data_IF_540082110787
#
_entry.id   IF_540082110787
#
_cell.length_a   1.000
_cell.length_b   1.000
_cell.length_c   1.000
_cell.angle_alpha   90.00
_cell.angle_beta   90.00
_cell.angle_gamma   90.00
#
_symmetry.space_group_name_H-M   'P 1'
#
loop_
_entity.id
_entity.type
_entity.pdbx_description
1 polymer ?
#
# COMPACT_ATOMS: atom_id res chain seq x y z
N UNK A 1 -45.02 41.28 -69.96
CA UNK A 1 -44.27 41.91 -69.27
C UNK A 1 -44.94 42.75 -68.19
N UNK A 2 -45.01 41.71 -67.11
CA UNK A 2 -45.31 42.45 -65.73
C UNK A 2 -44.52 41.67 -64.56
N UNK A 3 -44.09 42.49 -63.69
CA UNK A 3 -42.97 42.09 -62.82
C UNK A 3 -43.67 41.15 -61.42
N UNK A 4 -42.54 40.26 -61.06
CA UNK A 4 -42.18 39.62 -59.83
C UNK A 4 -42.94 40.25 -58.75
N UNK A 5 -43.70 39.36 -58.05
CA UNK A 5 -43.77 39.68 -56.30
C UNK A 5 -43.82 38.08 -56.25
N UNK A 6 -42.66 37.33 -55.41
CA UNK A 6 -42.64 36.47 -55.08
C UNK A 6 -42.99 36.85 -53.01
N UNK A 7 -43.77 36.08 -52.71
CA UNK A 7 -43.65 35.82 -51.33
C UNK A 7 -42.99 34.80 -50.78
N UNK A 8 -41.64 35.17 -50.26
CA UNK A 8 -40.60 33.90 -49.55
C UNK A 8 -41.59 33.21 -48.76
N UNK A 9 -40.91 32.14 -48.43
CA UNK A 9 -41.74 30.26 -47.90
C UNK A 9 -41.79 30.59 -46.31
N UNK A 10 -42.42 29.51 -45.77
CA UNK A 10 -42.57 29.27 -44.67
C UNK A 10 -41.86 28.06 -44.67
N UNK A 11 -41.77 26.72 -43.68
CA UNK A 11 -42.00 26.90 -42.67
C UNK A 11 -41.20 26.97 -41.46
N UNK A 12 -41.88 27.06 -40.04
CA UNK A 12 -40.90 27.32 -38.77
C UNK A 12 -39.55 26.36 -38.78
N UNK A 13 -38.62 26.59 -38.97
CA UNK A 13 -37.36 25.51 -38.17
C UNK A 13 -37.50 25.50 -36.61
N UNK A 14 -38.81 25.04 -35.41
CA UNK A 14 -38.61 25.73 -34.28
C UNK A 14 -37.26 24.41 -33.85
N UNK A 15 -35.94 25.35 -33.45
CA UNK A 15 -34.93 24.88 -32.73
C UNK A 15 -35.27 23.46 -32.37
N UNK A 16 -33.82 22.46 -32.47
CA UNK A 16 -33.66 21.56 -32.76
C UNK A 16 -33.44 21.66 -30.84
N UNK A 17 -34.57 20.65 -30.74
CA UNK A 17 -35.08 20.11 -29.45
C UNK A 17 -33.62 19.32 -28.88
N UNK A 18 -33.00 19.87 -27.95
CA UNK A 18 -31.77 18.97 -27.10
C UNK A 18 -32.94 17.62 -26.85
N UNK A 19 -32.23 16.47 -26.84
CA UNK A 19 -32.36 15.59 -26.31
C UNK A 19 -32.01 15.77 -24.83
N UNK A 20 -32.69 16.62 -24.16
CA UNK A 20 -32.76 16.60 -22.67
C UNK A 20 -32.69 15.34 -22.03
N UNK A 21 -31.46 14.59 -21.69
CA UNK A 21 -31.26 13.53 -20.74
C UNK A 21 -32.45 13.57 -20.09
N UNK A 22 -32.65 12.35 -19.62
CA UNK A 22 -33.41 11.44 -18.74
C UNK A 22 -32.80 12.09 -17.18
N UNK A 23 -33.19 12.44 -16.30
CA UNK A 23 -32.83 12.94 -15.15
C UNK A 23 -31.67 11.53 -14.60
N UNK A 24 -30.21 11.40 -14.44
CA UNK A 24 -29.58 10.79 -14.55
C UNK A 24 -30.06 10.39 -12.81
N UNK A 25 -31.08 9.23 -12.69
CA UNK A 25 -31.25 9.17 -10.91
C UNK A 25 -30.08 8.81 -10.11
N UNK A 26 -29.75 9.98 -9.76
CA UNK A 26 -28.47 9.51 -8.71
C UNK A 26 -28.84 8.80 -7.24
N UNK A 27 -28.13 7.66 -7.29
CA UNK A 27 -28.20 7.01 -6.40
C UNK A 27 -28.91 7.20 -5.13
N UNK A 28 -30.14 6.77 -4.79
CA UNK A 28 -31.37 7.31 -4.69
C UNK A 28 -30.95 7.09 -2.77
N UNK A 29 -30.25 6.56 -2.09
CA UNK A 29 -29.65 6.49 -0.98
C UNK A 29 -28.49 6.05 -0.73
N UNK A 30 -27.13 6.58 -0.85
CA UNK A 30 -25.84 5.10 -0.78
C UNK A 30 -26.33 5.23 1.35
N UNK A 31 -26.11 6.20 2.05
CA UNK A 31 -25.73 5.42 3.62
C UNK A 31 -26.69 5.16 4.05
N UNK A 32 -27.86 4.48 3.44
CA UNK A 32 -28.93 3.64 3.61
C UNK A 32 -28.51 2.28 3.74
N UNK A 33 -27.95 2.16 2.24
CA UNK A 33 -27.87 0.75 1.65
C UNK A 33 -26.19 0.25 2.41
N UNK A 34 -25.31 1.63 2.94
CA UNK A 34 -24.51 0.82 3.44
C UNK A 34 -24.37 0.55 5.07
N UNK A 35 -25.51 1.10 5.70
CA UNK A 35 -25.83 0.74 6.76
C UNK A 35 -26.41 -0.31 6.89
N UNK A 36 -27.06 -1.04 5.68
CA UNK A 36 -28.07 -2.20 5.59
C UNK A 36 -26.77 -3.11 5.05
N UNK A 37 -25.86 -3.11 4.41
CA UNK A 37 -24.71 -4.08 4.67
C UNK A 37 -23.70 -4.00 5.57
N UNK A 38 -23.44 -2.82 6.42
CA UNK A 38 -22.73 -3.47 7.99
C UNK A 38 -23.59 -3.84 8.80
N UNK A 39 -25.15 -3.91 9.06
CA UNK A 39 -25.87 -4.81 9.57
C UNK A 39 -25.96 -6.28 9.17
N UNK A 40 -25.89 -6.87 7.74
CA UNK A 40 -25.37 -7.77 7.41
C UNK A 40 -23.99 -8.63 7.63
N UNK A 41 -22.84 -7.40 8.03
CA UNK A 41 -22.18 -8.11 8.28
C UNK A 41 -21.27 -7.91 9.81
N UNK A 42 -22.91 -7.71 10.78
CA UNK A 42 -22.88 -8.02 12.17
C UNK A 42 -23.11 -9.71 13.00
N UNK A 43 -23.17 -10.38 11.83
CA UNK A 43 -22.93 -11.92 12.40
C UNK A 43 -21.54 -12.33 12.61
N UNK A 44 -20.89 -11.43 11.84
CA UNK A 44 -19.06 -11.71 11.70
C UNK A 44 -18.32 -10.54 12.51
N UNK A 45 -19.27 -10.14 14.02
CA UNK A 45 -18.08 -9.22 14.75
C UNK A 45 -16.97 -9.76 14.73
N UNK A 46 -16.88 -11.19 16.01
CA UNK A 46 -15.73 -11.70 16.35
C UNK A 46 -14.66 -11.49 15.86
N UNK A 47 -14.84 -12.17 14.28
CA UNK A 47 -14.04 -11.68 13.17
C UNK A 47 -13.58 -10.87 12.80
N UNK A 48 -13.99 -9.69 12.68
CA UNK A 48 -13.92 -8.51 12.10
C UNK A 48 -12.82 -7.79 13.67
N UNK A 49 -13.19 -8.27 15.05
CA UNK A 49 -12.07 -7.55 16.28
C UNK A 49 -11.09 -8.55 16.26
N UNK A 50 -11.29 -9.97 15.77
CA UNK A 50 -9.82 -10.47 15.26
C UNK A 50 -8.84 -9.53 14.38
N UNK A 51 -9.76 -9.64 13.34
CA UNK A 51 -8.68 -9.13 12.15
C UNK A 51 -8.35 -7.09 12.50
N UNK A 52 -9.03 -6.46 12.98
CA UNK A 52 -8.52 -5.73 13.38
C UNK A 52 -7.23 -5.42 14.39
N UNK A 53 -7.54 -6.70 15.36
CA UNK A 53 -6.36 -6.37 16.33
C UNK A 53 -4.68 -6.84 15.41
N UNK A 54 -5.15 -8.05 14.75
CA UNK A 54 -3.87 -8.43 13.67
C UNK A 54 -3.64 -7.09 12.64
N UNK A 55 -4.32 -6.52 12.30
CA UNK A 55 -4.13 -4.74 11.71
C UNK A 55 -3.33 -4.38 12.17
N UNK A 56 -3.35 -3.91 13.19
CA UNK A 56 -2.75 -2.92 14.34
C UNK A 56 -1.19 -3.50 14.61
N UNK A 57 -1.36 -4.84 14.88
CA UNK A 57 -0.49 -5.96 14.88
C UNK A 57 0.69 -5.69 13.74
N UNK A 58 0.24 -6.10 12.62
CA UNK A 58 0.68 -5.92 11.45
C UNK A 58 1.39 -4.71 11.31
N UNK A 59 0.75 -3.75 10.88
CA UNK A 59 0.63 -1.98 11.22
C UNK A 59 2.10 -1.86 11.90
N UNK A 60 2.39 -2.16 13.09
CA UNK A 60 3.22 -1.74 14.22
C UNK A 60 4.29 -2.68 13.78
N UNK A 61 4.10 -4.02 13.75
CA UNK A 61 5.67 -4.23 12.69
C UNK A 61 6.19 -4.02 11.26
N UNK A 62 5.22 -3.77 10.72
CA UNK A 62 5.85 -2.90 9.43
C UNK A 62 6.36 -1.65 9.51
N UNK A 63 5.92 -1.11 10.21
CA UNK A 63 6.44 0.53 10.89
C UNK A 63 7.89 0.96 11.55
N UNK A 64 8.02 -0.79 12.54
CA UNK A 64 9.28 -1.53 13.42
C UNK A 64 10.45 -1.39 12.06
N UNK A 65 10.27 -2.28 10.86
CA UNK A 65 11.15 -2.99 9.86
C UNK A 65 11.87 -1.65 9.32
N UNK A 66 11.80 -0.34 9.25
CA UNK A 66 12.63 0.62 8.67
C UNK A 66 13.09 1.28 9.75
N UNK A 67 12.76 1.25 11.02
CA UNK A 67 13.92 1.62 11.81
C UNK A 67 14.56 0.93 12.03
N UNK A 68 14.77 -0.41 12.01
CA UNK A 68 15.16 -1.11 12.69
C UNK A 68 16.86 -1.04 10.94
N UNK A 69 15.95 -1.60 10.22
CA UNK A 69 16.72 -0.79 8.95
C UNK A 69 17.90 0.07 8.94
N UNK A 70 17.07 1.22 9.52
CA UNK A 70 18.05 2.51 9.57
C UNK A 70 18.70 2.07 10.45
N UNK A 71 19.27 1.62 11.79
CA UNK A 71 20.49 0.98 12.88
C UNK A 71 21.29 0.55 11.91
N UNK A 72 20.83 -0.80 10.90
CA UNK A 72 21.81 -1.45 10.21
C UNK A 72 22.87 -0.20 9.23
N UNK A 73 21.87 0.04 8.24
CA UNK A 73 22.38 0.89 7.44
C UNK A 73 23.75 2.07 8.22
N UNK A 74 23.32 2.67 9.49
CA UNK A 74 23.70 3.58 10.36
C UNK A 74 25.18 2.80 10.62
N UNK A 75 25.04 1.68 11.25
CA UNK A 75 26.05 0.68 11.53
C UNK A 75 27.62 0.08 10.10
N UNK A 76 26.31 0.00 9.47
CA UNK A 76 27.24 -0.52 8.23
C UNK A 76 27.77 0.89 7.66
N UNK A 77 27.26 2.01 7.82
CA UNK A 77 28.14 2.98 7.06
C UNK A 77 29.33 3.78 7.74
N UNK A 78 28.83 3.39 8.97
CA UNK A 78 29.79 3.52 9.98
C UNK A 78 31.52 2.87 10.07
N UNK A 79 31.33 1.40 9.84
CA UNK A 79 32.41 0.45 9.75
C UNK A 79 32.57 0.84 8.11
N UNK A 80 31.81 1.08 7.16
CA UNK A 80 32.34 1.53 5.40
C UNK A 80 33.17 2.65 5.35
N UNK A 81 32.81 3.65 6.84
CA UNK A 81 33.48 4.89 6.71
C UNK A 81 35.27 5.07 7.24
N UNK A 82 35.04 4.31 8.31
CA UNK A 82 35.93 3.56 8.95
C UNK A 82 36.87 3.45 8.21
N UNK A 83 36.53 1.95 7.06
CA UNK A 83 38.00 1.70 6.63
C UNK A 83 38.44 2.44 5.27
N UNK A 84 37.27 3.20 4.82
CA UNK A 84 37.19 4.01 3.65
C UNK A 84 38.67 5.27 4.16
N UNK A 85 37.88 5.94 5.19
CA UNK A 85 39.63 7.06 6.13
C UNK A 85 40.41 6.27 6.64
N UNK A 86 40.32 4.83 7.17
CA UNK A 86 41.70 4.34 7.25
C UNK A 86 42.80 3.96 5.90
N UNK A 87 41.93 3.73 4.91
CA UNK A 87 43.02 3.82 3.28
C UNK A 87 43.03 4.98 2.50
N UNK A 88 41.99 6.02 3.54
CA UNK A 88 42.63 6.93 2.57
C UNK A 88 43.52 7.89 3.67
N UNK A 89 43.77 7.78 4.59
CA UNK A 89 44.65 8.68 5.71
C UNK A 89 45.95 7.96 5.05
N UNK A 90 46.41 6.70 5.22
CA UNK A 90 47.38 6.00 4.62
C UNK A 90 48.13 6.19 2.86
N UNK A 91 46.80 6.72 1.87
CA UNK A 91 46.85 7.59 0.86
C UNK A 91 47.32 8.61 0.76
N UNK A 92 47.08 9.68 1.47
CA UNK A 92 47.27 10.60 2.05
C UNK A 92 48.77 10.92 2.18
N UNK A 93 48.99 10.53 3.57
CA UNK A 93 50.54 10.25 3.82
C UNK A 93 51.18 9.76 2.95
N UNK A 94 50.58 9.01 1.98
CA UNK A 94 51.34 8.42 0.54
C UNK A 94 51.94 9.79 -0.22
N UNK A 95 51.08 10.32 -0.53
CA UNK A 95 50.72 11.39 -1.82
C UNK A 95 51.60 12.84 -1.10
N UNK A 96 52.00 12.98 -0.07
CA UNK A 96 52.29 14.48 0.90
C UNK A 96 53.47 14.01 0.78
N UNK A 97 54.29 12.70 0.28
CA UNK A 97 55.89 12.40 0.56
C UNK A 97 56.41 11.83 1.67
N UNK A 98 55.22 11.71 2.83
CA UNK A 98 55.46 11.61 4.51
C UNK A 98 56.52 10.08 4.29
N UNK A 99 57.82 9.61 4.87
CA UNK A 99 58.45 9.07 4.89
C UNK A 99 57.82 7.40 5.25
N UNK A 100 58.54 6.44 4.55
CA UNK A 100 58.23 5.17 4.55
C UNK A 100 57.74 4.43 5.47
N UNK A 101 58.82 4.93 6.85
CA UNK A 101 58.74 4.04 8.32
C UNK A 101 57.07 4.31 8.57
N UNK A 102 57.03 5.63 8.21
CA UNK A 102 55.21 6.75 8.82
C UNK A 102 54.37 5.98 8.27
N UNK A 103 54.12 5.30 7.08
CA UNK A 103 53.62 4.60 6.26
C UNK A 103 53.59 3.34 6.50
N UNK A 104 54.78 2.01 6.95
CA UNK A 104 54.74 0.85 6.92
C UNK A 104 54.13 1.10 8.68
N UNK A 105 54.27 2.11 9.86
CA UNK A 105 53.62 1.80 11.16
C UNK A 105 51.97 2.46 11.42
N UNK A 106 51.33 2.96 9.85
CA UNK A 106 50.05 3.19 9.34
C UNK A 106 49.99 2.03 9.41
N UNK A 107 50.47 1.16 8.38
CA UNK A 107 49.49 0.33 7.69
C UNK A 107 49.62 -1.31 8.84
N UNK A 108 50.45 -1.15 10.05
CA UNK A 108 50.63 -2.38 10.90
C UNK A 108 49.31 -1.40 12.14
N UNK A 109 48.46 -0.87 11.87
CA UNK A 109 47.39 -0.44 13.06
C UNK A 109 45.92 -1.47 11.94
N UNK A 110 45.63 -2.18 13.08
CA UNK A 110 44.43 -3.08 12.84
C UNK A 110 43.58 -2.09 11.89
N UNK A 111 42.80 -2.85 10.70
CA UNK A 111 42.07 -2.25 9.81
C UNK A 111 40.65 -2.18 10.40
N UNK A 112 40.12 -1.38 10.39
CA UNK A 112 38.72 -1.14 11.24
C UNK A 112 37.92 -2.24 10.80
N UNK A 113 37.22 -3.02 11.41
CA UNK A 113 36.60 -4.37 10.86
C UNK A 113 35.30 -3.70 10.70
N UNK A 114 34.37 -4.63 9.87
CA UNK A 114 33.24 -4.11 9.60
C UNK A 114 32.12 -5.50 10.81
N UNK A 115 31.18 -4.87 11.53
CA UNK A 115 30.65 -5.65 12.52
C UNK A 115 29.41 -6.72 11.64
N UNK A 116 30.25 -7.90 11.04
CA UNK A 116 29.41 -8.48 10.27
C UNK A 116 28.47 -9.62 10.72
N UNK A 117 29.15 -9.71 12.24
CA UNK A 117 28.29 -10.61 12.81
C UNK A 117 27.05 -9.75 13.91
N UNK A 118 27.16 -8.11 13.90
CA UNK A 118 25.82 -7.48 14.24
C UNK A 118 24.88 -7.03 13.00
N UNK A 119 25.14 -6.97 11.79
CA UNK A 119 24.64 -6.82 10.96
C UNK A 119 23.81 -7.95 10.41
N UNK A 120 24.52 -9.35 10.51
CA UNK A 120 23.81 -10.89 10.18
C UNK A 120 22.85 -10.66 11.04
N UNK A 121 22.81 -10.41 12.71
CA UNK A 121 21.53 -10.71 13.36
C UNK A 121 20.87 -9.77 13.09
N UNK A 122 20.94 -8.24 12.92
CA UNK A 122 20.06 -7.64 12.61
C UNK A 122 19.21 -8.28 10.83
N UNK A 123 19.95 -8.40 10.12
CA UNK A 123 19.28 -8.77 8.78
C UNK A 123 18.14 -10.30 9.22
N UNK A 124 18.91 -11.34 10.32
CA UNK A 124 17.96 -12.06 10.31
C UNK A 124 16.82 -11.65 11.35
N UNK A 125 16.56 -10.83 12.01
CA UNK A 125 15.98 -10.42 13.14
C UNK A 125 14.67 -9.53 11.97
N UNK A 126 14.95 -8.80 10.95
CA UNK A 126 14.05 -8.53 9.64
C UNK A 126 13.09 -9.48 9.06
N UNK A 127 14.26 -10.46 8.49
CA UNK A 127 13.27 -11.37 8.07
C UNK A 127 12.53 -12.04 9.01
N UNK A 128 12.71 -12.80 10.36
CA UNK A 128 11.58 -12.86 11.28
C UNK A 128 10.54 -12.04 11.36
N UNK A 129 10.68 -10.76 11.37
CA UNK A 129 9.70 -9.74 11.67
C UNK A 129 9.02 -9.90 10.19
N UNK A 130 9.13 -9.60 9.30
CA UNK A 130 8.58 -9.82 7.86
C UNK A 130 7.98 -11.46 7.52
N UNK A 131 8.28 -12.23 8.15
CA UNK A 131 7.80 -13.19 7.90
C UNK A 131 6.54 -13.46 8.40
N UNK A 132 6.62 -13.07 9.53
CA UNK A 132 5.31 -12.78 10.73
C UNK A 132 4.02 -12.08 10.29
N UNK A 133 4.94 -10.91 10.03
CA UNK A 133 3.93 -9.65 9.61
C UNK A 133 3.18 -10.43 7.84
N UNK A 134 3.63 -10.96 7.52
CA UNK A 134 3.17 -11.63 5.81
C UNK A 134 2.11 -12.75 6.34
N UNK A 135 2.44 -13.68 7.71
CA UNK A 135 1.60 -14.59 8.27
C UNK A 135 0.16 -13.71 8.59
N UNK A 136 0.61 -12.58 9.24
CA UNK A 136 -0.87 -11.65 10.16
C UNK A 136 -1.23 -11.05 8.85
N UNK A 137 -0.93 -10.65 7.75
CA UNK A 137 -1.19 -10.21 6.40
C UNK A 137 -1.76 -11.37 5.75
N UNK A 138 -2.03 -12.43 5.79
CA UNK A 138 -2.04 -13.50 5.22
C UNK A 138 -3.03 -14.19 6.24
N UNK A 139 -3.07 -14.38 7.53
CA UNK A 139 -4.24 -14.73 7.94
C UNK A 139 -5.70 -13.87 8.04
N UNK A 140 -5.24 -12.35 8.04
CA UNK A 140 -6.36 -11.72 7.89
C UNK A 140 -7.09 -11.01 6.53
N UNK A 141 -6.10 -11.38 5.49
CA UNK A 141 -6.70 -11.69 3.85
C UNK A 141 -7.89 -12.82 3.66
N UNK A 142 -7.23 -14.05 4.53
CA UNK A 142 -8.16 -15.20 4.61
C UNK A 142 -9.40 -15.15 5.45
N UNK A 143 -9.08 -14.33 6.53
CA UNK A 143 -10.40 -14.09 7.25
C UNK A 143 -11.57 -13.07 6.41
N UNK A 144 -10.58 -12.13 5.36
CA UNK A 144 -11.32 -10.95 4.94
C UNK A 144 -12.45 -11.46 3.32
N UNK A 145 -11.53 -12.64 3.21
CA UNK A 145 -12.31 -13.94 2.14
C UNK A 145 -13.51 -14.45 2.36
N UNK A 146 -13.00 -15.09 3.79
CA UNK A 146 -14.06 -16.01 4.08
C UNK A 146 -15.52 -14.82 4.59
N UNK A 147 -15.60 -13.94 5.31
CA UNK A 147 -16.44 -12.92 5.63
C UNK A 147 -17.19 -12.05 4.09
N UNK A 148 -16.18 -12.10 3.02
CA UNK A 148 -17.18 -11.21 2.15
C UNK A 148 -17.65 -12.61 1.34
N UNK A 149 -17.07 -13.87 1.16
CA UNK A 149 -17.77 -14.88 0.84
C UNK A 149 -19.48 -15.66 1.17
N UNK A 150 -19.26 -15.65 2.98
CA UNK A 150 -20.40 -15.84 3.94
C UNK A 150 -21.37 -15.16 3.38
N UNK A 151 -21.14 -13.57 3.45
CA UNK A 151 -22.02 -12.37 3.55
C UNK A 151 -22.63 -12.64 1.72
N UNK A 152 -22.08 -12.72 0.67
CA UNK A 152 -22.46 -12.92 -0.29
C UNK A 152 -23.57 -14.27 -0.40
N UNK A 153 -22.97 -15.08 0.13
CA UNK A 153 -23.80 -16.54 0.02
C UNK A 153 -25.43 -15.74 0.68
N UNK A 154 -25.48 -15.79 2.14
CA UNK A 154 -26.94 -15.05 2.77
C UNK A 154 -27.25 -13.92 1.75
N UNK A 155 -26.81 -12.81 1.12
CA UNK A 155 -27.80 -12.23 0.16
C UNK A 155 -28.37 -12.93 -0.61
N UNK A 156 -27.36 -13.75 -1.53
CA UNK A 156 -28.09 -14.70 -2.75
C UNK A 156 -29.47 -15.80 -2.22
N UNK A 157 -29.25 -16.25 -0.92
CA UNK A 157 -30.69 -17.38 -0.18
C UNK A 157 -31.50 -16.36 -0.20
N UNK A 158 -31.53 -14.67 0.79
CA UNK A 158 -32.34 -14.06 1.15
C UNK A 158 -32.85 -13.59 -0.50
N UNK A 159 -32.62 -13.24 -1.72
CA UNK A 159 -32.91 -12.94 -2.79
C UNK A 159 -33.74 -14.33 -3.03
N UNK A 160 -33.49 -15.41 -3.22
CA UNK A 160 -33.59 -16.52 -3.90
C UNK A 160 -35.43 -17.22 -3.19
N UNK A 161 -35.28 -17.28 -1.66
CA UNK A 161 -36.08 -17.11 -1.07
C UNK A 161 -37.36 -15.90 -1.59
N UNK A 162 -36.67 -14.84 -1.69
CA UNK A 162 -37.80 -13.31 -1.83
C UNK A 162 -38.79 -14.05 -3.37
N UNK A 163 -38.00 -14.52 -4.06
CA UNK A 163 -38.85 -14.72 -5.52
C UNK A 163 -39.33 -16.19 -5.22
N UNK A 164 -38.68 -17.04 -4.49
CA UNK A 164 -39.62 -18.43 -4.43
C UNK A 164 -40.82 -17.91 -3.99
N UNK A 165 -41.76 -17.56 -3.39
CA UNK A 165 -42.57 -16.42 -2.14
C UNK A 165 -43.41 -15.99 -3.16
N UNK A 166 -42.92 -15.55 -4.61
CA UNK A 166 -43.81 -14.76 -5.45
C UNK A 166 -44.91 -15.48 -6.51
N UNK A 167 -45.96 -15.22 -6.53
CA UNK A 167 -46.82 -16.32 -7.37
C UNK A 167 -46.51 -15.74 -8.39
N UNK A 168 -47.03 -16.74 -9.51
CA UNK A 168 -46.10 -16.75 -10.92
C UNK A 168 -47.41 -15.96 -12.05
#
# INVERSE_FOLDING_TARGET
>A
MSAERRPAGGPGAGRGGMMMGRPVEKAKNFKGTLKRLIDYLKPQKVRFIAVFILAILSTVFSIVSPKILGKATTKLGEGIGAKVMYWMKIQGAAKNGAAPEVIAKMKQQPVPGLDLEYIGQIILILVGLYLISALFTFVMGYIMSSVAQKTVYNMRNDVNDKLARLPL
#
